data_IF_214804456922
#
_entry.id   IF_214804456922
#
_cell.length_a   1.000
_cell.length_b   1.000
_cell.length_c   1.000
_cell.angle_alpha   90.00
_cell.angle_beta   90.00
_cell.angle_gamma   90.00
#
_symmetry.space_group_name_H-M   'P 1'
#
loop_
_entity.id
_entity.type
_entity.pdbx_description
1 polymer ?
#
# COMPACT_ATOMS: atom_id res chain seq x y z
N UNK A 1 6.94 9.17 -25.75
CA UNK A 1 6.14 8.51 -24.41
C UNK A 1 6.48 7.14 -25.04
N UNK A 2 7.15 6.44 -24.31
CA UNK A 2 7.34 4.69 -24.96
C UNK A 2 6.20 3.81 -24.14
N UNK A 3 5.73 2.99 -24.20
CA UNK A 3 5.17 1.82 -23.31
C UNK A 3 5.26 0.42 -23.60
N UNK A 4 5.47 -0.65 -22.41
CA UNK A 4 5.82 -1.76 -22.65
C UNK A 4 4.60 -2.62 -21.94
N UNK A 5 4.00 -3.42 -22.56
CA UNK A 5 3.30 -4.90 -21.78
C UNK A 5 3.66 -6.02 -21.35
N UNK A 6 4.40 -6.11 -20.28
CA UNK A 6 4.31 -7.38 -19.71
C UNK A 6 3.95 -8.48 -20.02
N UNK A 7 3.71 -9.74 -20.52
CA UNK A 7 2.74 -10.70 -20.79
C UNK A 7 2.76 -11.75 -19.81
N UNK A 8 4.37 -11.98 -18.61
CA UNK A 8 4.94 -12.98 -18.02
C UNK A 8 3.66 -13.37 -16.65
N UNK A 9 3.42 -12.35 -16.35
CA UNK A 9 2.35 -12.23 -15.06
C UNK A 9 1.10 -12.76 -14.90
N UNK A 10 0.42 -12.95 -16.21
CA UNK A 10 -1.07 -13.74 -16.23
C UNK A 10 -1.88 -12.47 -16.27
N UNK A 11 -1.58 -11.33 -15.54
CA UNK A 11 -2.93 -10.12 -15.74
C UNK A 11 -2.03 -8.64 -16.87
N UNK A 12 -3.03 -8.27 -17.38
CA UNK A 12 -2.73 -6.68 -18.20
C UNK A 12 -1.75 -6.03 -17.26
N UNK A 13 -0.41 -5.92 -17.52
CA UNK A 13 0.21 -4.77 -16.91
C UNK A 13 0.87 -3.87 -18.23
N UNK A 14 0.67 -2.47 -18.02
CA UNK A 14 0.89 -1.42 -19.01
C UNK A 14 1.81 -0.81 -18.07
N UNK A 15 3.03 -0.51 -18.73
CA UNK A 15 4.36 0.42 -17.95
C UNK A 15 4.52 1.17 -19.07
N UNK A 16 4.53 2.54 -18.45
CA UNK A 16 4.53 3.88 -19.34
C UNK A 16 6.05 4.46 -18.93
N UNK A 17 6.90 4.36 -20.08
CA UNK A 17 8.33 5.05 -19.47
C UNK A 17 7.93 6.79 -20.13
N UNK A 18 8.51 7.86 -19.79
CA UNK A 18 8.81 8.73 -19.67
C UNK A 18 10.19 9.33 -19.46
N UNK A 19 11.03 10.14 -20.05
CA UNK A 19 12.30 10.42 -20.20
C UNK A 19 12.24 11.67 -18.86
N UNK A 20 13.35 11.52 -18.15
CA UNK A 20 13.23 12.60 -17.12
C UNK A 20 14.17 13.85 -17.70
N UNK A 21 14.33 13.61 -18.76
CA UNK A 21 15.13 14.90 -19.82
C UNK A 21 14.57 15.10 -20.73
N UNK A 22 14.02 16.59 -21.15
CA UNK A 22 13.50 17.15 -22.41
C UNK A 22 14.38 17.68 -23.38
N UNK A 23 13.80 16.87 -24.66
CA UNK A 23 14.64 16.11 -25.69
C UNK A 23 15.30 17.37 -26.36
N UNK A 24 14.90 18.82 -26.01
CA UNK A 24 14.89 19.39 -27.59
C UNK A 24 16.09 20.33 -26.49
N UNK A 25 16.03 20.14 -25.39
CA UNK A 25 16.95 21.54 -24.37
C UNK A 25 18.12 20.76 -23.70
N UNK A 26 17.85 19.35 -23.49
CA UNK A 26 18.57 18.35 -22.58
C UNK A 26 18.14 18.92 -21.25
N UNK A 27 17.67 19.50 -20.81
CA UNK A 27 17.37 19.88 -19.46
C UNK A 27 16.42 18.57 -18.74
N UNK A 28 17.13 18.52 -17.24
CA UNK A 28 15.94 17.75 -16.65
C UNK A 28 14.44 18.00 -16.82
N UNK A 29 14.09 16.76 -17.19
CA UNK A 29 12.32 17.26 -17.01
C UNK A 29 11.97 16.55 -15.93
N UNK A 30 10.88 16.87 -15.08
CA UNK A 30 10.43 16.33 -13.63
C UNK A 30 9.13 15.63 -13.92
N UNK A 31 8.70 14.65 -14.79
CA UNK A 31 7.40 14.22 -15.10
C UNK A 31 6.54 13.90 -13.48
N UNK A 32 7.12 13.17 -12.71
CA UNK A 32 6.18 13.22 -11.25
C UNK A 32 6.80 14.27 -9.85
N UNK A 33 5.56 14.74 -9.74
CA UNK A 33 6.71 15.26 -8.25
C UNK A 33 5.11 14.86 -7.10
N UNK A 34 5.40 13.64 -6.39
CA UNK A 34 5.12 13.32 -5.16
C UNK A 34 4.00 14.05 -4.32
N UNK A 35 4.47 14.97 -3.95
CA UNK A 35 3.92 15.92 -2.93
C UNK A 35 2.33 16.55 -3.30
N UNK A 36 2.44 16.67 -5.02
CA UNK A 36 1.87 17.57 -5.95
C UNK A 36 0.52 16.06 -6.47
N UNK A 37 1.35 15.30 -7.28
CA UNK A 37 0.61 14.16 -8.20
C UNK A 37 -0.05 13.19 -7.20
N UNK A 38 0.78 12.94 -6.92
CA UNK A 38 0.06 11.59 -5.48
C UNK A 38 -1.43 11.69 -4.71
N UNK A 39 -2.24 13.09 -4.26
CA UNK A 39 -3.15 13.60 -3.89
C UNK A 39 -3.98 13.18 -5.33
N UNK A 40 -3.67 13.76 -6.56
CA UNK A 40 -4.33 13.91 -7.92
C UNK A 40 -4.92 12.57 -8.34
N UNK A 41 -3.40 11.43 -8.56
CA UNK A 41 -3.87 10.12 -8.77
C UNK A 41 -4.53 9.38 -7.92
N UNK A 42 -4.53 9.84 -6.83
CA UNK A 42 -5.32 8.85 -5.79
C UNK A 42 -6.95 9.43 -6.17
N UNK A 43 -7.06 10.82 -6.25
CA UNK A 43 -8.63 11.20 -6.70
C UNK A 43 -8.88 10.70 -7.46
N UNK A 44 -8.23 10.44 -8.92
CA UNK A 44 -8.58 9.82 -10.45
C UNK A 44 -8.78 8.81 -10.07
N UNK A 45 -8.68 7.36 -9.19
CA UNK A 45 -8.72 6.52 -9.16
C UNK A 45 -9.79 6.32 -7.91
N UNK A 46 -10.59 7.06 -7.11
CA UNK A 46 -11.18 6.90 -6.74
C UNK A 46 -12.54 7.24 -6.99
N UNK A 47 -12.18 8.56 -7.80
CA UNK A 47 -13.42 8.78 -8.55
C UNK A 47 -13.87 7.47 -9.53
N UNK A 48 -12.70 7.00 -10.43
CA UNK A 48 -12.73 6.02 -11.41
C UNK A 48 -13.20 5.05 -11.17
N UNK A 49 -12.46 3.88 -9.87
CA UNK A 49 -13.70 2.83 -8.88
C UNK A 49 -15.33 3.29 -8.41
N UNK A 50 -15.23 4.18 -8.15
CA UNK A 50 -16.77 4.63 -8.30
C UNK A 50 -17.76 4.73 -9.21
N UNK A 51 -17.36 5.13 -10.39
CA UNK A 51 -17.92 5.41 -11.08
C UNK A 51 -18.03 4.24 -12.17
N UNK A 52 -17.25 2.99 -12.30
CA UNK A 52 -17.11 2.22 -12.70
C UNK A 52 -16.92 0.79 -11.98
N UNK A 53 -17.71 0.72 -10.68
CA UNK A 53 -17.68 -0.17 -9.92
C UNK A 53 -16.29 -1.46 -9.46
N UNK A 54 -15.30 -0.19 -9.68
CA UNK A 54 -13.72 -1.50 -9.86
C UNK A 54 -13.33 -1.64 -8.17
N UNK A 55 -13.10 -3.03 -8.24
CA UNK A 55 -12.41 -3.50 -6.87
C UNK A 55 -11.45 -2.30 -5.99
N UNK A 56 -12.05 -1.98 -5.11
CA UNK A 56 -10.69 -1.08 -4.11
C UNK A 56 -9.92 -1.68 -3.52
N UNK A 57 -8.63 -1.44 -3.62
CA UNK A 57 -7.51 -1.87 -2.91
C UNK A 57 -7.07 -1.45 -1.86
N UNK A 58 -7.94 -0.36 -1.40
CA UNK A 58 -7.81 0.35 -0.27
C UNK A 58 -9.01 -0.50 0.85
N UNK A 59 -10.32 -1.19 0.55
CA UNK A 59 -11.20 -1.45 1.32
C UNK A 59 -10.17 -1.99 2.47
N UNK A 60 -10.62 -2.11 3.32
CA UNK A 60 -10.27 -3.40 4.91
C UNK A 60 -10.36 -4.95 4.92
N UNK A 61 -11.58 -4.65 3.60
CA UNK A 61 -11.85 -6.55 3.25
C UNK A 61 -10.42 -7.35 2.99
N UNK A 62 -9.65 -6.05 1.67
CA UNK A 62 -8.46 -6.09 0.99
C UNK A 62 -7.44 -6.45 1.59
N UNK A 63 -7.36 -6.01 2.72
CA UNK A 63 -6.12 -6.13 3.86
C UNK A 63 -5.49 -7.01 3.51
N UNK A 64 -4.19 -7.44 3.15
CA UNK A 64 -2.83 -8.40 2.73
C UNK A 64 -2.42 -8.87 4.27
N UNK A 65 -2.31 -10.02 4.75
CA UNK A 65 -1.72 -10.50 5.79
C UNK A 65 -0.42 -10.39 6.14
N UNK A 66 0.31 -9.71 4.85
CA UNK A 66 1.47 -9.67 4.82
C UNK A 66 2.06 -8.64 3.47
N UNK A 67 2.35 -7.43 4.04
CA UNK A 67 2.65 -6.25 2.80
C UNK A 67 4.25 -6.51 2.79
N UNK A 68 4.69 -6.73 1.82
CA UNK A 68 6.29 -6.95 1.45
C UNK A 68 6.34 -5.39 0.62
N UNK A 69 7.77 -5.24 0.95
CA UNK A 69 8.06 -4.26 -0.01
C UNK A 69 9.08 -4.95 -1.45
N UNK A 70 8.58 -4.24 -2.66
CA UNK A 70 9.54 -4.82 -3.63
C UNK A 70 10.91 -4.26 -3.89
N UNK A 71 11.20 -3.69 -3.63
CA UNK A 71 12.93 -2.88 -3.15
C UNK A 71 13.79 -3.36 -2.17
N UNK A 72 12.53 -4.54 -1.61
CA UNK A 72 13.51 -5.64 -0.64
C UNK A 72 14.75 -6.45 -0.95
N UNK A 73 15.60 -6.79 -0.85
CA UNK A 73 16.29 -8.14 -1.40
C UNK A 73 15.67 -9.62 -0.99
N UNK A 74 15.30 -10.21 -1.91
CA UNK A 74 14.86 -11.49 -2.37
C UNK A 74 14.99 -12.16 -1.25
N UNK A 75 16.02 -12.73 -0.23
CA UNK A 75 16.73 -13.53 0.69
C UNK A 75 15.54 -12.53 2.12
N UNK A 76 14.93 -11.44 2.08
CA UNK A 76 14.48 -10.93 3.13
C UNK A 76 12.82 -11.15 2.81
N UNK A 77 12.37 -11.37 1.71
CA UNK A 77 11.08 -11.08 1.03
C UNK A 77 10.54 -12.31 0.93
N UNK A 78 11.61 -13.73 1.06
CA UNK A 78 11.68 -15.17 1.14
C UNK A 78 11.33 -15.06 2.94
N UNK A 79 12.36 -14.81 3.19
CA UNK A 79 12.24 -14.46 5.02
C UNK A 79 10.84 -14.21 5.36
N UNK A 80 10.41 -12.92 5.06
CA UNK A 80 9.17 -12.45 5.55
C UNK A 80 7.47 -13.05 5.08
N UNK A 81 7.90 -13.82 4.32
CA UNK A 81 6.92 -14.95 3.74
C UNK A 81 7.38 -16.20 4.37
N UNK A 82 8.07 -16.63 4.58
CA UNK A 82 8.30 -17.77 5.38
C UNK A 82 8.09 -17.95 6.88
N UNK A 83 7.76 -16.80 7.19
CA UNK A 83 7.91 -16.22 8.71
C UNK A 83 6.11 -15.94 8.81
N UNK A 84 5.94 -15.19 8.02
CA UNK A 84 4.21 -15.38 7.68
C UNK A 84 3.43 -16.68 7.85
N UNK A 85 3.71 -17.13 6.53
CA UNK A 85 3.32 -18.69 6.39
C UNK A 85 3.42 -19.81 7.86
N UNK A 86 4.83 -19.64 8.18
CA UNK A 86 4.39 -20.40 9.84
C UNK A 86 3.50 -19.78 10.78
N UNK A 87 3.47 -18.66 11.08
CA UNK A 87 2.47 -17.55 11.93
C UNK A 87 1.26 -18.03 11.11
N UNK A 88 0.82 -18.18 10.58
CA UNK A 88 -1.06 -18.29 9.58
C UNK A 88 -1.27 -19.64 9.70
N UNK A 89 0.01 -20.59 9.66
CA UNK A 89 -0.69 -22.06 9.91
C UNK A 89 -0.83 -22.23 11.61
N UNK A 90 -0.46 -21.21 12.47
CA UNK A 90 -0.80 -21.31 14.19
C UNK A 90 -1.89 -20.35 14.44
N UNK A 91 -2.07 -19.33 13.53
CA UNK A 91 -3.47 -18.93 13.97
C UNK A 91 -4.79 -19.57 13.46
N UNK A 92 -4.60 -20.72 13.28
CA UNK A 92 -6.09 -21.69 13.02
C UNK A 92 -6.45 -22.17 14.70
N UNK A 93 -5.62 -22.17 15.61
CA UNK A 93 -5.88 -22.09 17.32
C UNK A 93 -4.88 -21.49 18.44
N UNK A 94 -3.63 -21.01 17.98
CA UNK A 94 -2.50 -20.52 19.09
C UNK A 94 -2.62 -19.18 19.49
N UNK A 95 -2.16 -18.69 17.81
CA UNK A 95 -2.23 -17.04 17.79
C UNK A 95 -3.68 -16.29 17.68
N UNK A 96 -4.26 -15.75 19.04
CA UNK A 96 -5.13 -15.13 19.28
C UNK A 96 -5.43 -13.35 18.95
N UNK A 97 -4.16 -13.20 19.35
CA UNK A 97 -3.53 -11.86 19.53
C UNK A 97 -2.44 -11.36 18.83
N UNK A 98 -2.01 -10.21 18.79
CA UNK A 98 -0.62 -9.77 18.27
C UNK A 98 0.28 -9.75 19.36
N UNK A 99 -0.15 -10.34 20.58
CA UNK A 99 0.78 -10.51 21.53
C UNK A 99 1.86 -12.00 21.34
N UNK A 100 0.32 -12.60 20.58
CA UNK A 100 1.12 -14.04 20.77
C UNK A 100 1.45 -14.22 19.26
N UNK A 101 1.51 -13.35 18.41
CA UNK A 101 2.13 -12.97 17.33
C UNK A 101 3.42 -13.01 18.04
N UNK A 102 3.95 -11.83 18.64
CA UNK A 102 5.28 -11.11 19.07
C UNK A 102 5.93 -12.67 20.21
N UNK A 103 4.99 -13.57 21.09
CA UNK A 103 5.60 -14.48 22.18
C UNK A 103 5.88 -15.88 20.59
N UNK A 104 4.91 -15.94 19.89
CA UNK A 104 5.98 -17.01 18.97
C UNK A 104 6.88 -16.43 18.32
N UNK A 105 6.79 -15.20 17.68
CA UNK A 105 8.47 -14.79 17.09
C UNK A 105 9.48 -14.91 17.97
N UNK A 106 8.99 -14.88 19.46
CA UNK A 106 10.26 -14.60 20.63
C UNK A 106 10.69 -16.36 20.94
N UNK A 107 9.49 -16.99 20.57
CA UNK A 107 9.63 -18.34 20.94
C UNK A 107 10.70 -19.43 19.77
N UNK A 108 10.39 -18.90 18.82
CA UNK A 108 11.22 -19.16 17.22
C UNK A 108 12.46 -18.22 17.07
N UNK A 109 13.23 -17.88 18.45
CA UNK A 109 14.84 -17.23 18.42
C UNK A 109 15.01 -15.84 17.77
N UNK A 110 13.61 -15.03 17.52
CA UNK A 110 13.45 -14.56 16.49
C UNK A 110 13.47 -13.10 17.03
N UNK A 111 14.63 -12.12 17.07
CA UNK A 111 15.02 -10.92 17.79
C UNK A 111 13.96 -9.91 18.01
N UNK A 112 12.85 -9.70 18.40
CA UNK A 112 12.11 -8.16 18.06
C UNK A 112 12.74 -7.13 18.73
N UNK A 113 13.21 -6.75 17.81
CA UNK A 113 13.54 -5.25 17.99
C UNK A 113 12.90 -3.97 18.11
N UNK A 114 11.75 -3.98 17.84
CA UNK A 114 10.61 -3.18 18.24
C UNK A 114 9.26 -3.54 17.48
N UNK A 115 8.26 -2.56 17.61
CA UNK A 115 7.21 -2.78 18.21
C UNK A 115 6.45 -1.48 17.22
N UNK A 116 5.35 -1.03 16.39
CA UNK A 116 4.86 0.25 16.20
C UNK A 116 3.45 -0.47 15.87
N UNK A 117 2.41 0.63 16.21
CA UNK A 117 0.93 0.29 16.01
C UNK A 117 0.63 -0.98 14.21
N UNK A 118 1.40 -0.50 13.24
CA UNK A 118 1.05 -0.94 11.81
C UNK A 118 2.38 -2.21 11.74
N UNK A 119 3.45 -1.95 12.95
CA UNK A 119 4.68 -3.18 12.13
C UNK A 119 5.51 -4.09 13.37
N UNK A 120 6.07 -4.99 13.05
CA UNK A 120 7.14 -5.48 14.20
C UNK A 120 8.26 -5.63 13.40
N UNK A 121 9.10 -5.33 13.93
CA UNK A 121 10.65 -4.95 13.14
C UNK A 121 11.75 -6.43 13.83
N UNK A 122 12.26 -6.86 13.43
CA UNK A 122 13.14 -8.43 13.47
C UNK A 122 14.27 -7.74 13.31
N UNK A 123 15.44 -7.89 14.30
CA UNK A 123 17.14 -7.81 13.96
C UNK A 123 17.40 -8.38 13.04
N UNK A 124 18.37 -8.11 12.09
CA UNK A 124 18.98 -8.98 11.33
C UNK A 124 20.03 -9.83 11.55
N UNK A 125 19.76 -11.31 11.27
CA UNK A 125 20.89 -12.17 12.47
C UNK A 125 22.59 -12.03 11.81
N UNK A 126 22.54 -11.92 10.46
CA UNK A 126 23.81 -11.22 10.13
C UNK A 126 24.46 -10.10 9.86
N UNK A 127 23.52 -8.97 11.16
CA UNK A 127 24.05 -8.00 11.27
C UNK A 127 23.67 -6.41 10.20
N UNK A 128 22.55 -6.70 9.77
CA UNK A 128 22.06 -5.16 8.52
C UNK A 128 20.50 -4.84 9.17
N UNK A 129 20.13 -4.26 8.15
CA UNK A 129 18.97 -3.59 8.59
C UNK A 129 17.89 -4.47 8.85
N UNK A 130 17.23 -4.07 10.21
CA UNK A 130 16.00 -4.86 10.54
C UNK A 130 14.88 -5.18 9.49
N UNK A 131 14.57 -6.53 9.39
CA UNK A 131 13.20 -7.10 8.67
C UNK A 131 12.01 -6.39 9.66
N UNK A 132 11.16 -5.62 8.50
CA UNK A 132 10.20 -5.34 8.80
C UNK A 132 9.23 -5.70 8.28
N UNK A 133 8.23 -6.44 9.35
CA UNK A 133 6.94 -7.44 9.29
C UNK A 133 5.58 -6.66 9.22
N UNK A 134 5.03 -6.22 7.81
CA UNK A 134 3.50 -5.32 8.24
C UNK A 134 2.65 -6.36 7.38
N UNK A 135 1.06 -5.82 8.13
CA UNK A 135 0.12 -6.86 7.43
C UNK A 135 -0.75 -6.74 8.27
N UNK A 136 -1.98 -7.46 8.08
CA UNK A 136 -3.07 -7.90 8.78
C UNK A 136 -2.89 -8.06 10.49
N UNK A 137 -2.01 -9.17 10.30
CA UNK A 137 -1.34 -10.24 11.58
C UNK A 137 -0.65 -9.30 12.57
N UNK A 138 0.32 -8.28 12.16
CA UNK A 138 0.60 -7.81 13.10
C UNK A 138 0.47 -5.99 13.62
N UNK A 139 -0.54 -5.54 13.13
CA UNK A 139 -1.15 -4.28 13.51
C UNK A 139 -1.78 -4.48 14.74
N UNK A 140 -1.61 -3.64 15.61
CA UNK A 140 -1.80 -3.36 16.87
C UNK A 140 -3.30 -3.83 17.51
N UNK A 141 -4.43 -3.56 16.27
CA UNK A 141 -5.74 -4.43 16.25
C UNK A 141 -5.85 -5.61 16.38
N UNK A 142 -4.82 -6.42 16.12
CA UNK A 142 -5.26 -7.73 15.48
C UNK A 142 -5.75 -8.91 16.42
N UNK A 143 -6.62 -9.77 16.52
CA UNK A 143 -7.47 -10.08 17.29
C UNK A 143 -8.08 -11.35 16.45
N UNK A 144 -7.11 -12.35 16.19
CA UNK A 144 -8.07 -13.65 15.55
C UNK A 144 -9.22 -13.75 16.11
N UNK A 145 -10.36 -14.66 15.35
CA UNK A 145 -11.68 -14.60 15.85
C UNK A 145 -12.65 -14.33 15.20
N UNK A 146 -13.54 -14.23 15.80
CA UNK A 146 -15.23 -13.51 15.55
C UNK A 146 -14.28 -11.70 16.18
N UNK A 147 -13.76 -11.67 16.47
CA UNK A 147 -13.26 -10.02 16.96
C UNK A 147 -12.88 -9.41 15.47
N UNK A 148 -11.73 -10.37 14.61
CA UNK A 148 -11.28 -10.13 13.55
C UNK A 148 -12.25 -9.76 12.53
N UNK A 149 -12.77 -10.67 12.23
CA UNK A 149 -13.98 -10.53 11.08
C UNK A 149 -14.95 -9.57 11.68
N UNK A 150 -15.60 -9.75 12.81
CA UNK A 150 -16.24 -8.37 13.13
C UNK A 150 -15.66 -6.86 12.75
N UNK A 151 -14.70 -6.73 13.26
CA UNK A 151 -14.00 -5.66 13.08
C UNK A 151 -13.88 -5.30 11.49
N UNK A 152 -13.35 -6.08 10.96
CA UNK A 152 -13.26 -5.64 9.18
C UNK A 152 -14.42 -5.43 8.58
N UNK A 153 -15.60 -5.98 9.43
CA UNK A 153 -16.64 -5.78 8.68
C UNK A 153 -17.02 -4.54 9.53
N UNK A 154 -17.14 -4.19 10.48
CA UNK A 154 -17.05 -2.85 11.03
C UNK A 154 -16.43 -1.50 10.60
N UNK A 155 -15.23 -2.37 10.02
CA UNK A 155 -14.08 -0.75 9.34
C UNK A 155 -14.75 -0.90 7.73
N UNK A 156 -15.30 -2.21 7.24
CA UNK A 156 -15.63 -1.80 5.96
C UNK A 156 -17.11 -1.48 5.98
N UNK A 157 -17.93 -1.48 6.92
CA UNK A 157 -19.09 -0.53 6.81
C UNK A 157 -18.56 0.70 6.78
N UNK A 158 -18.19 1.68 7.84
CA UNK A 158 -17.74 2.67 8.33
C UNK A 158 -16.94 3.20 6.86
N UNK A 159 -15.97 2.52 6.31
CA UNK A 159 -15.79 2.76 4.75
C UNK A 159 -16.47 2.87 4.00
N UNK A 160 -17.49 1.86 3.18
CA UNK A 160 -18.38 2.07 2.75
C UNK A 160 -19.34 3.91 2.95
N UNK A 161 -20.00 3.79 4.10
CA UNK A 161 -20.52 4.77 4.68
C UNK A 161 -20.06 5.96 4.21
N UNK A 162 -18.52 5.86 4.26
CA UNK A 162 -17.90 7.61 3.50
C UNK A 162 -17.81 7.42 2.70
N UNK A 163 -17.67 6.43 1.66
CA UNK A 163 -17.74 6.15 0.07
C UNK A 163 -18.15 7.96 -0.84
N UNK A 164 -19.72 8.27 -0.19
CA UNK A 164 -19.97 9.35 -1.37
C UNK A 164 -19.20 10.45 -0.75
N UNK A 165 -18.51 11.05 0.46
CA UNK A 165 -17.94 12.23 1.01
C UNK A 165 -16.13 11.50 0.39
N UNK A 166 -16.02 10.80 0.40
CA UNK A 166 -14.56 10.39 -0.48
C UNK A 166 -14.59 10.77 -2.07
N UNK A 167 -15.82 10.41 -2.37
CA UNK A 167 -15.80 10.61 -3.86
C UNK A 167 -15.96 12.41 -4.03
N UNK A 168 -16.85 12.91 -3.29
CA UNK A 168 -17.13 14.13 -3.43
C UNK A 168 -15.70 15.26 -2.71
N UNK A 169 -14.77 15.19 -2.39
CA UNK A 169 -13.44 15.21 -2.07
C UNK A 169 -12.82 15.23 -2.81
N UNK A 170 -12.97 14.15 -3.77
CA UNK A 170 -11.72 13.20 -4.79
C UNK A 170 -12.28 14.80 -5.91
N UNK A 171 -13.31 14.39 -6.32
CA UNK A 171 -13.77 15.61 -7.32
C UNK A 171 -13.31 17.10 -6.83
N UNK A 172 -13.31 17.41 -5.55
CA UNK A 172 -12.64 18.86 -5.18
C UNK A 172 -10.68 18.56 -5.27
N UNK A 173 -10.20 17.77 -5.35
CA UNK A 173 -8.56 17.80 -5.80
C UNK A 173 -9.01 18.07 -7.06
N UNK A 174 -9.50 17.34 -8.12
CA UNK A 174 -9.74 17.00 -9.31
C UNK A 174 -9.78 18.59 -9.97
N UNK A 175 -11.09 18.76 -9.74
CA UNK A 175 -11.17 20.53 -10.10
C UNK A 175 -10.34 21.58 -9.56
N UNK A 176 -9.64 21.77 -8.47
CA UNK A 176 -8.63 22.35 -8.53
C UNK A 176 -7.41 22.13 -9.24
N UNK A 177 -6.80 21.05 -9.02
CA UNK A 177 -5.96 20.44 -10.35
C UNK A 177 -6.38 21.21 -11.97
N UNK A 178 -7.23 21.14 -12.45
CA UNK A 178 -7.72 21.76 -13.88
C UNK A 178 -7.71 23.61 -13.31
N UNK A 179 -8.53 23.59 -12.52
CA UNK A 179 -8.28 25.42 -12.63
C UNK A 179 -7.18 25.93 -12.58
N UNK A 180 -5.77 24.78 -11.98
CA UNK A 180 -4.63 25.30 -11.86
C UNK A 180 -3.97 25.25 -13.29
N UNK A 181 -4.23 24.15 -13.96
CA UNK A 181 -3.70 23.97 -15.31
C UNK A 181 -3.87 25.05 -15.90
N UNK A 182 -5.32 25.57 -15.88
CA UNK A 182 -5.84 26.59 -16.77
C UNK A 182 -5.29 27.74 -16.60
N UNK A 183 -4.80 28.60 -15.67
CA UNK A 183 -4.72 29.53 -15.11
C UNK A 183 -2.85 29.38 -15.61
N UNK A 184 -2.21 28.42 -15.53
CA UNK A 184 -1.05 28.34 -15.78
C UNK A 184 -0.81 28.65 -17.83
N UNK A 185 -1.55 27.98 -17.91
CA UNK A 185 -1.91 28.02 -19.68
C UNK A 185 -2.06 29.12 -20.44
N UNK A 186 -3.20 30.13 -19.34
CA UNK A 186 -3.12 31.61 -19.94
C UNK A 186 -2.58 32.60 -19.26
N UNK A 187 -1.44 31.92 -18.88
CA UNK A 187 0.06 32.95 -18.10
C UNK A 187 0.91 32.69 -19.30
N UNK A 188 1.13 31.54 -19.31
CA UNK A 188 1.62 30.93 -20.84
C UNK A 188 1.70 31.51 -22.25
N UNK A 189 0.21 32.24 -22.26
CA UNK A 189 -0.02 32.01 -23.83
C UNK A 189 0.51 34.34 -23.76
N UNK A 190 0.36 34.91 -23.11
CA UNK A 190 0.54 36.34 -22.35
C UNK A 190 2.31 36.54 -22.79
#
# INVERSE_FOLDING_TARGET
MLWVEPRDKGRLELNFLIPNTELLTGKRLQPYYDRADRPRINAWQTIVNAKLGLHDPNAPENRRTLVTLNTLPRTKQEAAEAITDGLVRFVAGEIKTRQDVIQTLTASELDVVRTTKTSISLADPEGGRNLRLRGAIYEQSFENGDGFQAEIERAGERYRATAEARVRQARDVCQRGQSLSEQVRRLSRQ
#
